data_IF_348093931538
#
_entry.id   IF_348093931538
#
_cell.length_a   1.000
_cell.length_b   1.000
_cell.length_c   1.000
_cell.angle_alpha   90.00
_cell.angle_beta   90.00
_cell.angle_gamma   90.00
#
_symmetry.space_group_name_H-M   'P 1'
#
loop_
_entity.id
_entity.type
_entity.pdbx_description
1 polymer ?
#
# COMPACT_ATOMS: atom_id res chain seq x y z
N UNK A 1 6.00 20.39 9.38
CA UNK A 1 5.41 20.33 11.05
C UNK A 1 3.81 21.08 11.33
N UNK A 2 3.19 20.69 10.00
CA UNK A 2 1.57 20.60 10.09
C UNK A 2 1.32 19.16 10.63
N UNK A 3 0.39 19.18 12.03
CA UNK A 3 0.24 18.06 12.20
C UNK A 3 0.05 16.34 12.26
N UNK A 4 1.49 16.50 13.51
CA UNK A 4 1.34 15.04 13.99
C UNK A 4 -0.27 14.65 14.03
N UNK A 5 -0.78 13.47 13.65
CA UNK A 5 -1.77 12.69 14.12
C UNK A 5 -1.10 12.06 15.85
N UNK A 6 -2.23 11.91 16.61
CA UNK A 6 -2.19 11.87 17.38
C UNK A 6 -2.10 9.88 17.13
N UNK A 7 -0.90 9.78 17.77
CA UNK A 7 -0.24 8.03 17.46
C UNK A 7 -1.08 6.91 17.50
N UNK A 8 -1.88 7.05 19.17
CA UNK A 8 -2.79 5.95 18.91
C UNK A 8 -4.15 6.38 17.99
N UNK A 9 -4.11 6.96 16.90
CA UNK A 9 -5.24 6.99 15.79
C UNK A 9 -4.59 7.14 14.46
N UNK A 10 -3.17 6.93 14.15
CA UNK A 10 -2.47 6.82 13.46
C UNK A 10 -2.38 5.52 12.69
N UNK A 11 -2.71 5.47 11.16
CA UNK A 11 -3.19 4.12 10.72
C UNK A 11 -1.76 3.29 10.72
N UNK A 12 -0.58 3.46 10.75
CA UNK A 12 0.50 2.77 11.11
C UNK A 12 1.60 3.96 12.35
N UNK A 13 1.46 3.08 13.59
CA UNK A 13 2.00 3.36 14.81
C UNK A 13 3.42 3.13 14.82
N UNK A 14 3.70 2.22 13.86
CA UNK A 14 5.39 1.55 13.74
C UNK A 14 5.45 1.95 12.30
N UNK A 15 5.25 3.06 11.62
CA UNK A 15 5.79 3.84 10.48
C UNK A 15 6.87 4.30 10.69
N UNK A 16 8.05 4.29 9.69
CA UNK A 16 9.25 4.85 9.80
C UNK A 16 8.86 6.31 9.94
N UNK A 17 7.73 7.09 9.60
CA UNK A 17 7.39 8.09 10.49
C UNK A 17 7.74 8.55 11.68
N UNK A 18 7.00 7.78 12.56
CA UNK A 18 7.48 7.46 13.79
C UNK A 18 8.38 7.00 14.40
N UNK A 19 9.09 6.30 13.90
CA UNK A 19 10.45 5.70 14.03
C UNK A 19 11.40 6.99 14.21
N UNK A 20 11.54 7.69 12.94
CA UNK A 20 12.33 8.83 13.23
C UNK A 20 11.75 9.92 14.26
N UNK A 21 10.69 10.35 14.65
CA UNK A 21 10.08 11.16 15.52
C UNK A 21 10.56 10.67 16.79
N UNK A 22 10.56 9.46 17.62
CA UNK A 22 11.14 9.16 18.18
C UNK A 22 12.98 9.26 18.15
N UNK A 23 13.03 8.88 17.45
CA UNK A 23 14.49 9.13 17.62
C UNK A 23 15.35 10.43 17.29
N UNK A 24 14.32 11.20 16.51
CA UNK A 24 14.61 12.90 16.98
C UNK A 24 14.34 13.55 18.30
N UNK A 25 13.54 12.41 19.22
CA UNK A 25 12.46 13.38 20.08
C UNK A 25 11.52 14.74 19.81
N UNK A 26 11.37 15.09 18.77
CA UNK A 26 10.50 15.65 18.13
C UNK A 26 9.37 16.01 19.78
N UNK A 27 8.85 17.47 19.60
CA UNK A 27 8.05 18.04 20.52
C UNK A 27 7.32 19.00 19.80
N UNK A 28 5.73 18.50 19.68
CA UNK A 28 4.59 19.56 19.59
C UNK A 28 4.44 20.54 18.27
N UNK A 29 3.01 21.10 18.11
CA UNK A 29 2.47 21.37 17.19
C UNK A 29 2.56 22.61 17.25
N UNK A 30 3.45 23.94 16.65
CA UNK A 30 3.47 25.07 16.40
C UNK A 30 1.94 25.93 15.39
N UNK A 31 1.35 24.86 14.70
CA UNK A 31 -0.11 24.80 13.92
C UNK A 31 -1.17 24.56 14.31
N UNK A 32 -2.13 24.96 13.99
CA UNK A 32 -3.75 24.09 14.29
C UNK A 32 -3.79 22.83 13.40
N UNK A 33 -4.30 21.91 13.79
CA UNK A 33 -4.87 20.37 13.38
C UNK A 33 -5.47 21.15 11.78
N UNK A 34 -5.38 20.35 10.69
CA UNK A 34 -6.17 20.20 9.58
C UNK A 34 -7.52 19.38 9.86
N UNK A 35 -8.57 19.91 9.94
CA UNK A 35 -9.48 19.08 10.84
C UNK A 35 -10.28 18.70 9.56
N UNK A 36 -11.05 17.32 9.45
CA UNK A 36 -12.10 16.69 8.55
C UNK A 36 -11.49 16.32 7.10
N UNK A 37 -10.03 15.55 7.22
CA UNK A 37 -9.74 14.99 5.80
C UNK A 37 -10.70 13.73 6.08
N UNK A 38 -11.42 13.12 5.08
CA UNK A 38 -12.42 12.36 5.26
C UNK A 38 -11.25 10.91 4.49
N UNK A 39 -11.49 9.87 4.92
CA UNK A 39 -10.42 8.28 4.50
C UNK A 39 -11.43 8.00 3.18
N UNK A 40 -10.50 7.86 2.50
CA UNK A 40 -10.74 7.44 0.96
C UNK A 40 -10.46 6.06 0.90
N UNK A 41 -11.68 5.33 0.92
CA UNK A 41 -11.54 4.15 0.55
C UNK A 41 -12.71 3.09 -0.56
N UNK A 42 -12.36 3.66 -1.87
CA UNK A 42 -12.83 3.49 -3.06
C UNK A 42 -12.17 2.68 -3.70
N UNK A 43 -10.61 2.70 -3.44
CA UNK A 43 -9.97 1.76 -4.41
C UNK A 43 -9.89 0.36 -3.45
N UNK A 44 -10.01 -0.67 -4.22
CA UNK A 44 -10.27 -2.31 -3.43
C UNK A 44 -9.20 -2.94 -2.91
N UNK A 45 -8.08 -2.38 -3.07
CA UNK A 45 -7.22 -3.11 -2.50
C UNK A 45 -6.03 -1.93 -1.36
N UNK A 46 -6.72 -0.53 -1.86
CA UNK A 46 -6.13 0.28 -1.29
C UNK A 46 -6.86 1.43 -0.31
N UNK A 47 -6.31 2.44 0.88
CA UNK A 47 -6.68 3.03 1.40
C UNK A 47 -5.76 4.47 1.60
N UNK A 48 -6.53 5.47 1.39
CA UNK A 48 -6.16 6.95 1.94
C UNK A 48 -6.35 7.61 2.96
N UNK A 49 -5.68 7.71 3.76
CA UNK A 49 -6.07 8.90 5.21
C UNK A 49 -5.04 9.87 5.01
N UNK A 50 -5.57 11.15 4.44
CA UNK A 50 -4.42 12.17 4.48
C UNK A 50 -4.45 12.99 5.81
N UNK A 51 -5.02 12.72 6.88
CA UNK A 51 -4.56 13.05 8.03
C UNK A 51 -3.29 12.50 8.68
N UNK A 52 -2.53 11.37 8.49
CA UNK A 52 -1.23 11.01 8.37
C UNK A 52 -0.10 11.44 7.03
N UNK A 53 -1.10 12.54 6.05
CA UNK A 53 -0.22 12.68 5.61
C UNK A 53 0.85 13.82 5.65
N UNK A 54 2.33 13.78 5.76
CA UNK A 54 3.28 15.18 5.86
C UNK A 54 3.43 15.45 4.34
N UNK A 55 2.98 15.19 3.62
CA UNK A 55 3.34 15.88 2.18
C UNK A 55 4.80 15.80 1.59
N UNK A 56 5.19 15.02 2.18
CA UNK A 56 6.93 14.36 1.46
C UNK A 56 6.85 14.19 0.27
N UNK A 57 5.74 14.07 -0.96
CA UNK A 57 5.95 13.92 -2.27
C UNK A 57 6.72 12.24 -2.22
N UNK A 58 6.87 11.39 -1.49
CA UNK A 58 7.54 10.49 -2.05
C UNK A 58 6.51 9.35 -2.69
N UNK A 59 4.97 9.66 -2.98
CA UNK A 59 4.08 8.69 -3.46
C UNK A 59 4.09 9.41 -4.85
N UNK A 60 3.75 11.00 -5.19
CA UNK A 60 3.71 11.75 -6.22
C UNK A 60 4.79 10.95 -7.08
N UNK A 61 5.92 11.01 -6.41
CA UNK A 61 7.29 10.56 -7.41
C UNK A 61 6.99 9.17 -7.74
N UNK A 62 7.30 8.17 -6.48
CA UNK A 62 6.41 6.81 -6.78
C UNK A 62 5.81 6.83 -8.12
N UNK A 63 4.63 7.61 -8.11
CA UNK A 63 4.03 7.31 -9.02
C UNK A 63 4.26 7.54 -10.93
N UNK A 64 4.93 9.07 -10.68
CA UNK A 64 5.68 9.61 -11.93
C UNK A 64 6.84 9.16 -12.51
N UNK A 65 7.38 9.01 -11.60
CA UNK A 65 9.42 8.73 -11.90
C UNK A 65 9.45 7.33 -11.73
N UNK A 66 8.61 6.47 -10.88
CA UNK A 66 8.88 4.96 -11.03
C UNK A 66 8.01 4.42 -11.88
N UNK A 67 6.82 4.63 -11.87
CA UNK A 67 5.76 4.03 -12.41
C UNK A 67 5.39 4.95 -13.86
N UNK A 68 5.87 5.52 -14.28
CA UNK A 68 5.17 6.82 -15.17
C UNK A 68 3.75 6.59 -15.42
N UNK A 69 2.86 6.83 -14.34
CA UNK A 69 1.64 7.21 -14.18
C UNK A 69 1.23 8.13 -14.10
N UNK A 70 1.77 9.00 -13.54
CA UNK A 70 1.24 10.37 -13.13
C UNK A 70 -0.37 11.08 -12.99
N UNK A 71 -0.92 9.76 -11.83
CA UNK A 71 -1.95 10.05 -11.47
C UNK A 71 -2.22 11.22 -10.19
N UNK A 72 -1.22 10.61 -9.16
CA UNK A 72 -0.91 11.33 -8.00
C UNK A 72 -0.33 12.76 -8.20
N UNK A 73 -0.94 13.98 -7.64
CA UNK A 73 -0.19 15.22 -8.03
C UNK A 73 -0.73 15.62 -6.48
N UNK A 74 -0.10 17.00 -6.20
CA UNK A 74 -0.44 18.18 -5.28
C UNK A 74 -1.50 19.13 -6.16
N UNK A 75 -2.26 19.76 -5.05
CA UNK A 75 -3.10 20.70 -5.33
C UNK A 75 -2.56 21.60 -4.14
N UNK A 76 -3.34 22.92 -4.59
CA UNK A 76 -3.53 24.00 -3.58
C UNK A 76 -1.59 24.24 -3.07
N UNK A 77 -1.72 25.32 -2.52
CA UNK A 77 -0.06 25.63 -1.85
C UNK A 77 -0.12 25.61 -0.34
N UNK A 78 1.04 26.05 0.22
CA UNK A 78 0.92 26.17 1.34
C UNK A 78 0.57 25.47 2.33
N UNK A 79 -0.15 25.84 3.79
CA UNK A 79 -0.75 25.09 4.94
C UNK A 79 -1.66 23.90 4.13
N UNK A 80 -2.63 24.74 3.00
CA UNK A 80 -3.93 23.69 2.07
C UNK A 80 -2.77 23.35 1.23
N UNK A 81 -1.85 22.59 1.23
CA UNK A 81 -1.36 21.55 0.16
C UNK A 81 -1.89 20.23 0.53
N UNK A 82 -2.45 19.54 -0.02
CA UNK A 82 -2.79 18.15 -0.34
C UNK A 82 -2.53 17.24 -1.58
N UNK A 83 -2.29 15.96 -1.26
CA UNK A 83 -1.77 15.19 -2.51
C UNK A 83 -3.56 15.26 -2.95
N UNK A 84 -3.47 14.34 -3.74
CA UNK A 84 -4.71 14.94 -4.92
C UNK A 84 -4.32 13.38 -5.89
N UNK A 85 -5.64 12.35 -6.36
CA UNK A 85 -5.67 11.85 -7.63
C UNK A 85 -6.11 12.69 -9.00
N UNK A 86 -6.09 12.34 -9.96
CA UNK A 86 -5.99 12.89 -10.95
C UNK A 86 -6.75 14.30 -10.90
N UNK A 87 -8.21 14.61 -10.99
CA UNK A 87 -8.59 16.07 -10.80
C UNK A 87 -10.04 15.77 -9.37
N UNK A 88 -8.84 15.28 -8.33
CA UNK A 88 -9.13 15.12 -6.76
C UNK A 88 -10.18 14.41 -6.71
N UNK A 89 -10.24 13.17 -7.76
CA UNK A 89 -11.19 11.97 -7.56
C UNK A 89 -11.33 11.42 -6.03
N UNK A 90 -11.78 10.51 -5.83
CA UNK A 90 -11.77 9.12 -5.32
C UNK A 90 -10.57 8.01 -5.81
N UNK A 91 -9.02 7.98 -5.16
CA UNK A 91 -8.04 7.15 -5.53
C UNK A 91 -8.94 6.05 -6.76
N UNK A 92 -10.03 5.08 -6.08
CA UNK A 92 -10.54 3.75 -6.82
C UNK A 92 -11.72 4.47 -8.30
N UNK A 93 -11.88 5.74 -8.62
CA UNK A 93 -12.32 6.61 -9.38
C UNK A 93 -11.60 7.39 -10.60
N UNK A 94 -10.30 7.10 -9.93
CA UNK A 94 -9.25 7.84 -10.92
C UNK A 94 -8.59 6.69 -11.92
N UNK A 95 -7.22 7.47 -12.65
CA UNK A 95 -7.25 6.73 -13.75
C UNK A 95 -5.92 5.48 -13.02
N UNK A 96 -5.91 5.49 -11.67
CA UNK A 96 -5.32 4.80 -10.84
C UNK A 96 -4.98 2.77 -11.44
N UNK A 97 -4.03 2.43 -12.05
CA UNK A 97 -3.49 1.20 -12.34
C UNK A 97 -2.85 -0.08 -11.04
N UNK A 98 -3.26 0.82 -10.10
CA UNK A 98 -3.45 -0.24 -8.74
C UNK A 98 -2.29 -1.04 -8.33
N UNK A 99 -0.88 -0.45 -9.11
CA UNK A 99 0.57 -1.16 -8.95
C UNK A 99 1.31 -0.68 -7.46
N UNK A 100 0.86 0.09 -6.73
CA UNK A 100 0.88 0.47 -5.03
C UNK A 100 2.25 0.83 -4.79
N UNK A 101 2.91 1.19 -5.84
CA UNK A 101 4.33 1.90 -5.62
C UNK A 101 4.14 2.71 -4.60
N UNK A 102 3.24 3.74 -4.85
CA UNK A 102 2.98 4.87 -3.56
C UNK A 102 2.73 4.36 -1.87
N UNK A 103 1.91 3.13 -1.79
CA UNK A 103 1.90 2.76 -0.77
C UNK A 103 3.31 2.28 0.04
N UNK A 104 3.72 1.66 -0.53
CA UNK A 104 5.53 1.40 -0.58
C UNK A 104 6.21 2.65 -0.42
N UNK A 105 6.00 3.42 -1.35
CA UNK A 105 7.08 4.56 -0.50
C UNK A 105 6.18 5.83 0.37
N UNK A 106 5.04 5.57 0.82
CA UNK A 106 4.31 6.07 1.87
C UNK A 106 5.27 6.15 3.35
N UNK A 107 5.93 7.20 4.02
CA UNK A 107 6.73 6.76 5.13
C UNK A 107 5.53 6.89 6.52
N UNK A 108 4.54 7.14 6.32
CA UNK A 108 3.42 7.20 7.31
C UNK A 108 2.22 6.55 7.18
N UNK A 109 2.21 5.62 6.46
CA UNK A 109 1.03 5.05 5.92
C UNK A 109 -0.38 5.81 5.89
N UNK A 110 -0.22 6.48 5.34
CA UNK A 110 -1.33 7.81 4.67
C UNK A 110 -1.87 6.92 3.48
N UNK A 111 -1.23 6.37 2.86
CA UNK A 111 -1.13 5.36 1.55
C UNK A 111 -1.14 3.94 2.29
N UNK A 112 -2.01 2.79 2.42
CA UNK A 112 -1.81 1.59 3.25
C UNK A 112 -2.44 0.19 1.73
N UNK A 113 -2.37 -0.77 2.08
CA UNK A 113 -2.78 -1.90 1.53
C UNK A 113 -4.45 -2.07 2.78
N UNK A 114 -5.41 -2.19 2.30
CA UNK A 114 -6.61 -3.39 2.76
C UNK A 114 -6.59 -4.27 3.76
N UNK A 115 -5.44 -5.26 3.60
CA UNK A 115 -4.95 -6.39 3.98
C UNK A 115 -4.36 -6.38 5.14
N UNK A 116 -4.19 -5.36 5.58
CA UNK A 116 -3.48 -4.76 6.95
C UNK A 116 -4.23 -4.27 7.73
N UNK A 117 -5.26 -3.90 7.01
CA UNK A 117 -6.08 -2.67 8.21
C UNK A 117 -7.09 -3.44 8.23
N UNK A 118 -7.95 -2.59 9.75
CA UNK A 118 -9.11 -3.21 10.46
C UNK A 118 -10.35 -2.31 9.78
N UNK A 119 -11.16 -2.65 10.61
CA UNK A 119 -12.41 -1.68 9.78
C UNK A 119 -12.76 -0.45 10.03
N UNK A 120 -11.89 0.20 10.94
CA UNK A 120 -11.57 1.80 11.98
C UNK A 120 -10.44 1.91 10.70
N UNK A 121 -9.84 1.66 9.55
CA UNK A 121 -8.36 1.56 8.61
C UNK A 121 -7.33 2.08 9.55
N UNK A 122 -7.14 1.53 10.99
CA UNK A 122 -5.71 1.24 11.61
C UNK A 122 -5.42 -0.40 10.93
N UNK A 123 -3.95 -0.52 11.11
CA UNK A 123 -2.78 -0.95 11.20
C UNK A 123 -3.52 -1.93 12.16
N UNK A 124 -3.80 -3.47 11.96
CA UNK A 124 -4.07 -4.44 13.04
C UNK A 124 -2.77 -5.61 12.90
N UNK A 125 -2.71 -5.74 11.27
CA UNK A 125 -1.99 -7.32 11.02
C UNK A 125 -0.21 -6.76 10.47
N UNK A 126 0.40 -7.67 11.55
CA UNK A 126 1.82 -7.28 11.36
C UNK A 126 2.04 -8.97 11.12
N UNK A 127 3.22 -8.82 10.40
CA UNK A 127 4.10 -10.06 9.56
C UNK A 127 4.61 -10.72 10.89
N UNK A 128 4.74 -11.86 10.71
CA UNK A 128 5.49 -13.14 11.47
C UNK A 128 6.79 -13.38 10.82
N UNK A 129 6.53 -13.46 9.79
CA UNK A 129 7.67 -13.20 9.03
C UNK A 129 8.03 -12.99 7.61
N UNK A 130 8.67 -12.79 7.26
CA UNK A 130 9.14 -12.55 5.32
C UNK A 130 10.05 -13.79 4.53
N UNK A 131 9.23 -13.69 3.42
CA UNK A 131 9.65 -15.00 2.68
C UNK A 131 10.32 -14.35 1.40
N UNK A 132 11.37 -14.52 0.79
CA UNK A 132 11.66 -13.70 -0.75
C UNK A 132 11.08 -14.75 -1.72
N UNK A 133 11.10 -14.37 -2.62
CA UNK A 133 9.79 -15.07 -3.67
C UNK A 133 10.43 -14.87 -4.81
N UNK A 134 9.50 -15.34 -6.01
CA UNK A 134 9.33 -14.52 -7.31
C UNK A 134 7.92 -14.64 -7.66
N UNK A 135 7.53 -13.56 -8.54
CA UNK A 135 6.30 -13.50 -8.81
C UNK A 135 5.74 -14.64 -9.94
N UNK A 136 5.06 -15.22 -10.09
CA UNK A 136 4.30 -16.13 -10.96
C UNK A 136 3.85 -15.75 -12.15
N UNK A 137 3.21 -14.60 -12.05
CA UNK A 137 2.35 -14.10 -13.52
C UNK A 137 2.89 -14.54 -14.42
N UNK A 138 4.49 -13.42 -14.92
CA UNK A 138 4.62 -13.55 -15.75
C UNK A 138 5.88 -13.64 -16.08
N UNK A 139 6.70 -13.68 -17.47
CA UNK A 139 7.93 -13.81 -17.37
C UNK A 139 9.34 -13.05 -17.38
N UNK A 140 8.72 -11.92 -16.62
CA UNK A 140 9.92 -10.87 -16.27
C UNK A 140 10.22 -11.55 -14.76
N UNK A 141 9.41 -12.21 -14.53
CA UNK A 141 10.43 -12.80 -12.73
C UNK A 141 11.04 -11.82 -11.77
N UNK A 142 9.65 -10.46 -11.25
CA UNK A 142 9.78 -9.45 -10.81
C UNK A 142 10.61 -10.81 -9.35
N UNK A 143 11.67 -10.15 -8.72
CA UNK A 143 11.47 -10.60 -7.37
C UNK A 143 10.57 -9.62 -6.31
N UNK A 144 10.24 -10.82 -5.28
CA UNK A 144 9.57 -10.10 -4.11
C UNK A 144 9.50 -10.75 -3.06
N UNK A 145 9.27 -10.08 -1.67
CA UNK A 145 9.55 -10.01 -0.67
C UNK A 145 7.48 -10.29 0.15
N UNK A 146 7.53 -11.39 0.23
CA UNK A 146 6.38 -12.15 1.08
C UNK A 146 6.23 -11.80 2.14
N UNK A 147 5.01 -11.40 2.83
CA UNK A 147 4.79 -11.34 4.07
C UNK A 147 3.59 -12.00 4.75
N UNK A 148 3.85 -12.57 5.73
CA UNK A 148 3.14 -13.49 6.43
C UNK A 148 2.84 -13.72 7.54
N UNK A 149 1.84 -13.53 8.03
CA UNK A 149 1.25 -13.57 9.21
C UNK A 149 0.09 -14.88 9.35
N UNK A 150 0.42 -16.02 10.34
CA UNK A 150 -0.71 -17.08 10.76
C UNK A 150 -0.57 -18.49 9.35
N UNK A 151 0.35 -18.38 9.14
CA UNK A 151 0.70 -19.17 7.46
C UNK A 151 0.09 -18.25 6.35
N UNK A 152 -0.79 -17.17 6.33
CA UNK A 152 -1.14 -16.96 5.64
C UNK A 152 -0.24 -15.47 4.99
N UNK A 153 -0.62 -14.89 3.37
CA UNK A 153 0.24 -13.84 3.17
C UNK A 153 -0.45 -12.97 2.99
N UNK A 154 -0.07 -11.54 3.81
CA UNK A 154 -0.72 -10.57 3.63
C UNK A 154 -0.73 -9.39 3.48
N UNK A 155 0.47 -9.31 2.78
CA UNK A 155 1.53 -8.32 2.13
C UNK A 155 2.00 -8.97 0.97
N UNK A 156 2.90 -8.25 0.04
CA UNK A 156 3.74 -8.46 -0.90
C UNK A 156 4.35 -7.12 -1.91
N UNK A 157 5.63 -7.20 -1.15
CA UNK A 157 6.39 -5.92 -1.84
C UNK A 157 7.16 -6.46 -2.74
N UNK A 158 7.70 -5.49 -3.67
CA UNK A 158 8.97 -5.63 -4.43
C UNK A 158 10.39 -5.72 -4.07
N UNK A 159 11.32 -6.80 -4.00
CA UNK A 159 12.23 -6.72 -3.47
C UNK A 159 13.18 -6.11 -4.58
N UNK A 160 14.57 -5.75 -4.68
CA UNK A 160 15.56 -5.83 -5.06
C UNK A 160 15.99 -6.66 -6.04
N UNK A 161 16.24 -6.66 -7.34
CA UNK A 161 16.07 -7.65 -8.09
C UNK A 161 16.89 -6.96 -9.10
N UNK A 162 17.42 -7.76 -10.48
CA UNK A 162 17.47 -6.83 -12.16
C UNK A 162 16.38 -6.62 -12.97
N UNK A 163 15.10 -7.90 -12.49
CA UNK A 163 14.24 -7.64 -13.43
C UNK A 163 13.42 -6.28 -13.16
N UNK A 164 13.13 -6.09 -11.87
CA UNK A 164 12.36 -5.39 -11.19
C UNK A 164 12.67 -3.97 -10.68
N UNK A 165 13.88 -3.79 -10.00
CA UNK A 165 14.26 -3.14 -8.88
C UNK A 165 13.14 -2.21 -8.58
N UNK A 166 12.95 -3.77 -7.40
CA UNK A 166 11.67 -3.43 -6.05
C UNK A 166 10.48 -2.71 -6.57
N UNK A 167 9.84 -2.56 -7.96
CA UNK A 167 8.96 -2.41 -8.58
C UNK A 167 7.90 -3.83 -9.39
N UNK A 168 6.45 -3.30 -8.69
CA UNK A 168 5.59 -4.54 -8.91
C UNK A 168 4.50 -4.21 -9.81
N UNK A 169 3.59 -4.52 -10.56
CA UNK A 169 2.23 -4.29 -10.86
C UNK A 169 1.20 -4.82 -10.12
N UNK A 170 0.13 -4.24 -10.27
CA UNK A 170 -1.16 -4.79 -9.77
C UNK A 170 -1.14 -6.51 -9.22
N UNK A 171 -0.92 -7.01 -9.95
CA UNK A 171 -0.75 -8.47 -10.17
C UNK A 171 0.25 -9.06 -9.15
N UNK A 172 1.32 -8.65 -8.88
CA UNK A 172 2.72 -8.90 -8.39
C UNK A 172 2.36 -8.64 -6.93
N UNK A 173 1.72 -7.41 -7.04
CA UNK A 173 1.75 -6.54 -5.27
C UNK A 173 0.09 -7.58 -4.76
N UNK A 174 -0.85 -7.41 -5.38
CA UNK A 174 -2.14 -7.53 -5.12
C UNK A 174 -2.85 -8.87 -5.05
N UNK A 175 -2.05 -9.80 -6.41
CA UNK A 175 -2.90 -11.09 -6.56
C UNK A 175 -2.83 -12.14 -5.80
N UNK A 176 -2.30 -12.00 -4.77
CA UNK A 176 -1.79 -13.40 -4.16
C UNK A 176 -3.00 -14.19 -3.91
N UNK A 177 -4.38 -13.88 -3.57
CA UNK A 177 -5.42 -14.30 -2.94
C UNK A 177 -5.79 -15.62 -3.08
N UNK A 178 -5.44 -15.75 -4.76
CA UNK A 178 -5.55 -17.33 -5.36
C UNK A 178 -4.96 -18.44 -4.35
N UNK A 179 -3.75 -18.43 -3.63
CA UNK A 179 -2.82 -18.77 -2.92
C UNK A 179 -3.94 -19.75 -1.69
N UNK A 180 -4.16 -18.89 -1.51
CA UNK A 180 -5.39 -19.19 -0.06
C UNK A 180 -7.21 -19.69 -0.18
N UNK A 181 -7.25 -19.86 -1.62
CA UNK A 181 -9.03 -19.26 -2.17
C UNK A 181 -9.27 -21.08 -2.04
N UNK A 182 -10.25 -21.27 -0.97
CA UNK A 182 -10.72 -22.62 -0.56
C UNK A 182 -11.01 -23.76 -1.83
N UNK A 183 -10.75 -23.26 -3.39
CA UNK A 183 -11.25 -23.49 -4.31
C UNK A 183 -10.26 -24.11 -4.99
N UNK A 184 -8.99 -23.70 -4.22
CA UNK A 184 -7.51 -24.27 -5.16
C UNK A 184 -7.37 -25.49 -5.41
N UNK A 185 -7.14 -25.92 -6.26
CA UNK A 185 -6.70 -27.54 -6.80
C UNK A 185 -5.79 -27.66 -5.89
N UNK A 186 -5.43 -28.67 -4.91
CA UNK A 186 -4.25 -28.89 -4.10
C UNK A 186 -3.55 -30.29 -4.71
N UNK A 187 -4.34 -30.80 -5.34
CA UNK A 187 -3.92 -32.45 -5.86
C UNK A 187 -3.76 -32.65 -7.21
N UNK A 188 -3.30 -33.21 -7.90
CA UNK A 188 -3.34 -33.06 -9.32
C UNK A 188 -4.68 -34.18 -9.53
N UNK A 189 -5.60 -33.67 -10.32
CA UNK A 189 -6.70 -34.45 -10.71
C UNK A 189 -6.70 -35.07 -12.08
N UNK A 190 -7.26 -36.42 -12.58
CA UNK A 190 -7.37 -37.02 -13.81
C UNK A 190 -8.65 -37.05 -13.59
N UNK A 191 -9.17 -37.42 -15.56
CA UNK A 191 -10.51 -37.32 -16.13
C UNK A 191 -10.72 -39.03 -16.11
N UNK A 192 -11.60 -39.02 -15.20
CA UNK A 192 -11.69 -40.69 -15.97
C UNK A 192 -12.40 -41.11 -16.93
N UNK A 193 -12.45 -41.85 -17.51
CA UNK A 193 -13.12 -42.05 -18.65
C UNK A 193 -14.61 -42.11 -18.41
N UNK A 194 -15.28 -41.39 -19.71
CA UNK A 194 -16.64 -41.45 -19.82
C UNK A 194 -17.61 -40.85 -19.09
N UNK A 195 -16.45 -39.33 -18.14
CA UNK A 195 -16.73 -38.04 -17.94
C UNK A 195 -16.72 -37.31 -18.91
N UNK A 196 -18.24 -36.83 -19.61
CA UNK A 196 -17.99 -35.72 -20.65
C UNK A 196 -17.98 -34.19 -19.70
N UNK A 197 -17.48 -33.18 -19.90
CA UNK A 197 -18.37 -32.06 -19.50
C UNK A 197 -19.41 -31.98 -19.68
#
# INVERSE_FOLDING_TARGET
EADQPDRDRHPDSDSKFWNWFDKVEAVSNTFPKIKNISCDISHPSMQVNLEACINCNLCVRACREVQSNDVIGMANRGYNSKVIFDFDDGMGDSTCVGCGECVQACPTGALMEKSLLDDNGVRETFPDKTVDSLCPYCGVGCQTKVFVKDNKIVQVDGRDGPANNQKLCVKGRFGYDYVHNEGRLMKPLIRKEGVRK
#
